data_IF_449057140383
#
_entry.id   IF_449057140383
#
_cell.length_a   1.000
_cell.length_b   1.000
_cell.length_c   1.000
_cell.angle_alpha   90.00
_cell.angle_beta   90.00
_cell.angle_gamma   90.00
#
_symmetry.space_group_name_H-M   'P 1'
#
loop_
_entity.id
_entity.type
_entity.pdbx_description
1 polymer ?
#
# COMPACT_ATOMS: atom_id res chain seq x y z
N UNK A 1 11.53 1.19 -6.28
CA UNK A 1 9.97 0.78 -5.75
C UNK A 1 10.51 -0.58 -4.36
N UNK A 2 10.90 -1.35 -5.48
CA UNK A 2 11.22 -2.75 -4.59
C UNK A 2 12.39 -2.09 -3.25
N UNK A 3 13.61 -1.50 -3.63
CA UNK A 3 14.40 -1.17 -2.93
C UNK A 3 13.77 -0.34 -1.70
N UNK A 4 12.83 0.20 -1.57
CA UNK A 4 12.37 1.14 -0.92
C UNK A 4 11.81 0.43 0.01
N UNK A 5 11.10 -0.43 -0.41
CA UNK A 5 9.98 -1.48 0.55
C UNK A 5 11.02 -2.15 1.37
N UNK A 6 11.51 -2.71 0.69
CA UNK A 6 13.11 -3.24 1.73
C UNK A 6 14.04 -2.24 2.94
N UNK A 7 14.02 -1.11 2.80
CA UNK A 7 14.78 -0.17 3.70
C UNK A 7 13.87 0.17 4.80
N UNK A 8 12.17 0.42 4.38
CA UNK A 8 11.67 0.67 5.31
C UNK A 8 11.02 -0.34 6.72
N UNK A 9 11.31 -2.03 5.74
CA UNK A 9 10.83 -2.96 6.99
C UNK A 9 12.52 -3.52 7.86
N UNK A 10 13.38 -2.86 6.80
CA UNK A 10 15.19 -2.65 7.85
C UNK A 10 15.45 -1.73 8.61
N UNK A 11 14.00 -0.19 8.52
CA UNK A 11 14.19 0.85 9.61
C UNK A 11 13.42 1.08 10.14
N UNK A 12 12.08 0.03 10.20
CA UNK A 12 11.10 0.14 11.34
C UNK A 12 10.63 -1.15 11.89
N UNK A 13 9.28 -0.57 12.63
CA UNK A 13 9.30 -1.68 13.79
C UNK A 13 7.63 -2.26 13.08
N UNK A 14 7.73 -1.82 11.79
CA UNK A 14 6.42 -2.69 11.00
C UNK A 14 6.71 -3.71 10.44
N UNK A 15 5.47 -4.43 10.20
CA UNK A 15 5.57 -6.11 9.90
C UNK A 15 5.41 -6.23 8.45
N UNK A 16 4.70 -5.01 7.92
CA UNK A 16 4.50 -4.99 6.77
C UNK A 16 5.58 -3.32 5.33
N UNK A 17 5.37 -3.53 4.67
CA UNK A 17 6.23 -2.73 4.17
C UNK A 17 5.37 -2.21 2.86
N UNK A 18 4.91 -1.27 2.25
CA UNK A 18 4.16 -0.80 1.07
C UNK A 18 4.66 0.70 0.55
N UNK A 19 4.30 0.93 -0.48
CA UNK A 19 4.52 2.35 -1.44
C UNK A 19 3.68 3.09 -1.78
N UNK A 20 3.28 4.50 -1.88
CA UNK A 20 2.26 5.04 -2.46
C UNK A 20 2.63 6.23 -3.04
N UNK A 21 1.57 7.28 -3.56
CA UNK A 21 2.29 8.55 -4.19
C UNK A 21 1.12 9.35 -3.66
N UNK A 22 1.37 10.23 -3.80
CA UNK A 22 0.58 11.39 -2.87
C UNK A 22 -0.36 11.36 -4.35
N UNK A 23 -1.71 12.10 -3.73
CA UNK A 23 -3.10 12.05 -4.95
C UNK A 23 -2.83 13.36 -5.32
N UNK A 24 -3.00 14.25 -6.56
CA UNK A 24 -2.68 15.18 -6.92
C UNK A 24 -4.09 15.64 -7.30
N UNK A 25 -4.73 14.91 -7.66
CA UNK A 25 -5.78 15.60 -8.41
C UNK A 25 -7.35 14.79 -8.18
N UNK A 26 -8.75 15.47 -7.76
CA UNK A 26 -10.19 15.20 -7.64
C UNK A 26 -10.20 13.59 -8.03
N UNK A 27 -10.25 13.63 -9.87
CA UNK A 27 -10.61 12.67 -10.39
C UNK A 27 -10.07 11.57 -9.94
N UNK A 28 -8.68 11.46 -9.38
CA UNK A 28 -8.20 10.08 -9.07
C UNK A 28 -8.75 9.56 -7.35
N UNK A 29 -8.79 10.88 -6.66
CA UNK A 29 -9.80 10.37 -5.14
C UNK A 29 -10.81 9.63 -5.66
N UNK A 30 -11.78 10.24 -6.79
CA UNK A 30 -13.03 9.88 -6.86
C UNK A 30 -13.33 8.60 -7.85
N UNK A 31 -11.80 7.69 -7.57
CA UNK A 31 -12.05 6.81 -8.81
C UNK A 31 -11.73 5.52 -8.06
N UNK A 32 -12.93 4.80 -8.03
CA UNK A 32 -13.32 3.27 -7.25
C UNK A 32 -11.89 2.27 -7.35
N UNK A 33 -11.55 2.46 -9.04
CA UNK A 33 -10.01 1.47 -9.08
C UNK A 33 -9.17 1.92 -8.47
N UNK A 34 -8.89 3.25 -7.99
CA UNK A 34 -7.57 3.61 -7.35
C UNK A 34 -7.85 3.29 -5.51
N UNK A 35 -7.22 2.26 -5.02
CA UNK A 35 -6.65 1.97 -3.61
C UNK A 35 -6.13 3.10 -3.08
N UNK A 36 -6.83 3.55 -2.01
CA UNK A 36 -5.96 5.08 -1.35
C UNK A 36 -5.88 4.47 0.18
N UNK A 37 -4.54 4.64 0.64
CA UNK A 37 -3.81 4.39 1.98
C UNK A 37 -4.27 6.11 2.75
N UNK A 38 -4.78 5.46 4.17
CA UNK A 38 -5.25 6.68 4.71
C UNK A 38 -4.10 6.83 6.00
N UNK A 39 -2.61 7.80 6.05
CA UNK A 39 -2.30 7.77 7.14
C UNK A 39 -2.71 9.31 7.30
N UNK A 40 -3.07 9.21 8.90
CA UNK A 40 -3.18 10.52 9.62
C UNK A 40 -2.67 11.76 9.33
N UNK A 41 -1.00 11.30 10.01
CA UNK A 41 0.10 11.90 10.72
C UNK A 41 1.11 11.63 10.35
N UNK A 42 1.66 11.52 8.48
CA UNK A 42 3.17 10.88 7.95
C UNK A 42 4.08 11.68 8.19
N UNK A 43 4.07 12.67 9.12
CA UNK A 43 4.97 13.96 9.67
C UNK A 43 5.85 13.26 11.12
N UNK A 44 4.96 12.33 11.62
CA UNK A 44 4.83 11.33 12.98
C UNK A 44 5.62 10.18 12.86
N UNK A 45 4.30 9.66 11.40
CA UNK A 45 4.86 8.08 11.43
C UNK A 45 4.06 7.95 9.88
N UNK A 46 4.74 6.69 9.45
CA UNK A 46 3.89 6.27 8.19
C UNK A 46 2.93 5.23 8.25
N UNK A 47 2.92 4.71 9.25
CA UNK A 47 1.71 3.70 9.46
C UNK A 47 0.26 3.76 8.85
N UNK A 48 0.02 2.94 8.02
CA UNK A 48 -1.43 3.13 7.49
C UNK A 48 -2.30 2.68 8.03
N UNK A 49 -3.67 3.55 8.46
CA UNK A 49 -4.54 3.12 9.36
C UNK A 49 -5.84 2.71 8.98
N UNK A 50 -5.77 3.10 7.30
CA UNK A 50 -6.94 2.16 6.68
C UNK A 50 -6.43 2.02 5.30
N UNK A 51 -7.67 1.31 4.35
CA UNK A 51 -7.30 1.14 2.81
C UNK A 51 -8.50 1.36 2.64
N UNK A 52 -8.96 1.74 1.56
CA UNK A 52 -9.99 1.82 0.89
C UNK A 52 -10.07 2.85 -0.52
N UNK A 53 -11.45 2.29 -1.06
CA UNK A 53 -11.29 3.16 -2.48
C UNK A 53 -12.19 4.34 -2.75
N UNK A 54 -12.76 4.62 -1.79
CA UNK A 54 -13.46 6.16 -1.80
C UNK A 54 -13.61 6.15 -0.22
N UNK A 55 -13.54 7.37 0.40
CA UNK A 55 -13.21 7.97 1.91
C UNK A 55 -14.24 9.17 1.40
N UNK A 56 -14.32 10.30 2.92
CA UNK A 56 -15.00 11.04 3.19
C UNK A 56 -14.02 12.19 2.85
N UNK A 57 -14.55 13.53 2.49
CA UNK A 57 -13.86 14.24 1.99
C UNK A 57 -12.77 14.84 2.91
N UNK A 58 -13.30 15.02 4.18
CA UNK A 58 -12.47 15.52 5.32
C UNK A 58 -11.60 15.18 5.34
N UNK A 59 -11.29 13.74 4.93
CA UNK A 59 -9.86 12.50 4.76
C UNK A 59 -9.03 12.90 3.88
N UNK A 60 -9.53 13.50 2.65
CA UNK A 60 -8.88 14.09 1.40
C UNK A 60 -7.72 14.09 1.12
N UNK A 61 -7.07 15.11 2.67
CA UNK A 61 -5.47 15.07 2.32
C UNK A 61 -4.51 14.21 2.90
N UNK A 62 -5.58 13.57 3.48
CA UNK A 62 -4.34 12.00 4.50
C UNK A 62 -4.61 10.95 3.34
N UNK A 63 -4.58 10.93 2.25
CA UNK A 63 -5.10 10.29 1.19
C UNK A 63 -3.59 10.08 0.43
N UNK A 64 -2.92 8.87 0.31
CA UNK A 64 -2.42 8.38 -0.98
C UNK A 64 -2.52 7.19 -1.72
N UNK A 65 -2.20 7.74 -3.10
CA UNK A 65 -2.47 6.12 -4.20
C UNK A 65 -1.65 4.79 -4.07
N UNK A 66 -2.16 4.26 -3.25
CA UNK A 66 -1.43 2.88 -3.25
C UNK A 66 -1.22 2.24 -4.06
N UNK A 67 0.12 1.95 -4.10
CA UNK A 67 1.25 0.72 -4.92
C UNK A 67 0.62 -0.61 -4.52
N UNK A 68 0.70 -1.49 -5.29
CA UNK A 68 0.07 -3.14 -4.92
C UNK A 68 1.67 -3.83 -4.97
N UNK A 69 2.77 -3.39 -3.85
CA UNK A 69 3.96 -3.85 -3.57
C UNK A 69 3.91 -3.83 -2.57
N UNK A 70 4.57 -5.27 -1.92
CA UNK A 70 4.32 -5.15 -0.15
C UNK A 70 5.97 -6.02 0.13
N UNK A 71 6.69 -5.88 1.09
CA UNK A 71 7.73 -6.06 1.95
C UNK A 71 7.10 -7.02 3.55
N UNK A 72 7.57 -8.27 3.60
CA UNK A 72 6.99 -9.04 4.65
C UNK A 72 8.21 -9.00 5.59
N UNK A 73 8.19 -8.54 6.61
CA UNK A 73 9.57 -9.91 7.69
C UNK A 73 8.71 -11.07 7.38
N UNK A 74 9.94 -12.01 7.44
CA UNK A 74 9.75 -13.61 7.53
C UNK A 74 8.66 -13.91 8.84
N UNK A 75 8.50 -13.60 9.91
CA UNK A 75 8.09 -13.97 10.98
C UNK A 75 6.48 -13.16 10.70
N UNK A 76 6.60 -11.86 10.25
CA UNK A 76 5.06 -11.00 9.77
C UNK A 76 4.08 -11.93 8.98
N UNK A 77 4.82 -12.27 7.81
CA UNK A 77 4.47 -13.24 6.30
C UNK A 77 3.63 -14.73 7.17
N UNK A 78 4.49 -15.23 7.70
CA UNK A 78 4.24 -16.29 8.21
C UNK A 78 2.91 -16.10 9.18
N UNK A 79 2.65 -15.64 9.85
CA UNK A 79 1.59 -14.99 11.34
C UNK A 79 0.34 -14.44 9.99
N UNK A 80 0.69 -13.55 8.95
CA UNK A 80 -0.51 -13.23 7.60
C UNK A 80 -1.35 -14.96 6.83
N UNK A 81 -0.09 -15.74 6.86
CA UNK A 81 -0.90 -16.34 5.98
C UNK A 81 -1.54 -17.26 7.01
N UNK A 82 -1.73 -17.29 8.32
CA UNK A 82 -2.47 -18.38 9.09
C UNK A 82 -3.33 -17.62 9.51
N UNK A 83 -3.84 -15.92 8.55
CA UNK A 83 -5.03 -15.48 9.42
C UNK A 83 -6.38 -15.74 8.52
N UNK A 84 -7.27 -15.95 8.87
CA UNK A 84 -8.50 -15.60 8.30
C UNK A 84 -9.08 -14.59 7.81
N UNK A 85 -9.45 -14.41 6.53
CA UNK A 85 -10.35 -13.07 6.03
C UNK A 85 -10.80 -12.63 6.67
N UNK A 86 -10.82 -11.64 6.90
CA UNK A 86 -11.68 -10.78 7.51
C UNK A 86 -12.43 -10.16 6.81
N UNK A 87 -14.02 -9.34 7.86
CA UNK A 87 -15.06 -8.69 7.63
C UNK A 87 -15.11 -8.12 6.41
N UNK A 88 -13.72 -6.73 7.02
CA UNK A 88 -13.57 -5.83 5.79
C UNK A 88 -12.50 -5.86 4.72
N UNK A 89 -12.07 -7.33 4.80
CA UNK A 89 -11.40 -7.55 3.61
C UNK A 89 -12.22 -8.00 2.91
N UNK A 90 -13.12 -9.06 3.16
CA UNK A 90 -14.37 -9.64 2.08
C UNK A 90 -14.85 -8.75 1.26
N UNK A 91 -15.40 -7.47 2.35
CA UNK A 91 -16.45 -6.51 1.66
C UNK A 91 -15.69 -5.23 0.89
N UNK A 92 -14.61 -5.19 1.41
CA UNK A 92 -13.66 -4.11 0.13
C UNK A 92 -13.38 -5.21 -0.83
N UNK A 93 -12.59 -6.39 -0.64
CA UNK A 93 -12.16 -6.95 -1.46
C UNK A 93 -10.67 -6.35 -1.38
N UNK A 94 -10.18 -6.06 -0.37
CA UNK A 94 -8.89 -5.58 -0.27
C UNK A 94 -8.30 -6.78 0.66
N UNK A 95 -7.25 -7.54 0.26
CA UNK A 95 -6.43 -8.50 1.34
C UNK A 95 -5.57 -7.66 2.37
N UNK A 96 -5.18 -6.59 2.07
CA UNK A 96 -4.15 -5.90 2.93
C UNK A 96 -4.91 -5.28 4.69
N UNK A 97 -6.48 -5.64 4.30
CA UNK A 97 -7.46 -5.49 5.25
C UNK A 97 -7.01 -6.37 6.44
N UNK A 98 -6.81 -7.80 6.20
CA UNK A 98 -6.74 -8.88 7.43
C UNK A 98 -6.33 -8.35 8.25
N UNK A 99 -4.66 -7.42 7.36
CA UNK A 99 -3.54 -7.12 8.10
C UNK A 99 -3.79 -6.27 9.30
N UNK A 100 -4.48 -5.43 8.46
CA UNK A 100 -4.97 -4.20 9.52
C UNK A 100 -5.80 -4.67 10.69
N UNK A 101 -6.80 -5.41 10.34
CA UNK A 101 -8.12 -5.55 11.61
C UNK A 101 -7.16 -6.93 12.09
N UNK A 102 -5.87 -7.31 11.92
CA UNK A 102 -5.44 -8.40 13.03
C UNK A 102 -4.20 -7.07 13.82
N UNK A 103 -3.85 -6.11 13.95
CA UNK A 103 -3.44 -5.43 14.51
C UNK A 103 -1.62 -5.16 14.09
N UNK A 104 -1.74 -5.69 12.74
CA UNK A 104 -0.13 -5.50 11.76
C UNK A 104 -0.23 -4.19 11.80
N UNK A 105 0.97 -3.87 11.77
CA UNK A 105 1.86 -2.30 11.51
C UNK A 105 2.07 -2.38 9.73
N UNK A 106 1.82 -1.94 8.94
CA UNK A 106 2.10 -1.86 7.87
C UNK A 106 2.36 0.10 7.62
N UNK A 107 3.63 0.05 7.04
CA UNK A 107 4.37 1.21 6.59
C UNK A 107 4.46 1.40 5.42
N UNK A 108 4.40 2.79 5.33
CA UNK A 108 3.90 3.30 3.53
C UNK A 108 5.39 4.49 3.11
N UNK A 109 5.95 3.90 2.43
CA UNK A 109 7.06 4.97 1.87
C UNK A 109 6.69 5.29 0.46
N UNK A 110 6.59 6.67 0.65
CA UNK A 110 6.37 7.45 -0.21
C UNK A 110 7.26 7.33 -1.73
N UNK A 111 6.81 7.32 -3.01
CA UNK A 111 7.57 7.32 -4.40
C UNK A 111 6.88 8.78 -5.15
N UNK A 112 8.05 9.10 -5.94
CA UNK A 112 7.34 10.32 -7.09
C UNK A 112 6.47 10.04 -7.82
N UNK A 113 6.87 8.69 -8.74
CA UNK A 113 5.78 8.09 -9.69
C UNK A 113 5.26 7.03 -9.23
N UNK A 114 3.93 6.70 -10.31
CA UNK A 114 3.40 5.36 -9.99
C UNK A 114 4.54 4.55 -11.17
N UNK A 115 4.78 2.86 -10.71
CA UNK A 115 5.47 2.29 -11.35
C UNK A 115 4.70 1.91 -12.22
N UNK A 116 5.40 1.23 -13.29
CA UNK A 116 4.71 0.95 -14.34
C UNK A 116 4.07 -0.56 -14.41
N UNK A 117 2.76 -0.30 -15.20
CA UNK A 117 1.95 -1.72 -14.30
C UNK A 117 2.32 -2.46 -15.49
N UNK A 118 2.37 -3.88 -14.74
CA UNK A 118 2.88 -4.78 -16.01
C UNK A 118 1.61 -5.62 -16.60
N UNK A 119 1.05 -5.73 -17.65
CA UNK A 119 -0.47 -5.84 -17.78
C UNK A 119 0.06 -6.71 -19.33
N UNK A 120 0.82 -6.28 -19.78
CA UNK A 120 1.13 -6.77 -21.22
C UNK A 120 2.55 -7.05 -21.33
N UNK A 121 2.89 -8.31 -22.55
CA UNK A 121 4.44 -8.27 -22.80
C UNK A 121 5.21 -7.27 -22.96
N UNK A 122 4.48 -6.15 -23.48
CA UNK A 122 5.58 -4.98 -23.71
C UNK A 122 5.89 -4.28 -22.32
N UNK A 123 5.10 -4.00 -21.60
CA UNK A 123 4.85 -3.91 -19.90
C UNK A 123 5.94 -4.68 -19.51
N UNK A 124 5.98 -5.56 -19.36
CA UNK A 124 6.86 -6.87 -18.82
C UNK A 124 8.35 -6.77 -19.30
N UNK A 125 8.60 -6.55 -20.50
CA UNK A 125 10.05 -6.33 -21.58
C UNK A 125 10.37 -4.85 -20.77
N UNK A 126 9.56 -4.43 -20.79
CA UNK A 126 10.22 -2.38 -19.84
C UNK A 126 10.49 -2.27 -18.92
N UNK A 127 9.75 -3.15 -17.78
CA UNK A 127 9.75 -3.74 -16.53
C UNK A 127 11.49 -4.14 -16.23
N UNK A 128 12.09 -5.07 -17.29
CA UNK A 128 12.77 -5.69 -16.87
C UNK A 128 14.24 -5.37 -17.50
N UNK A 129 14.12 -4.12 -18.49
CA UNK A 129 14.69 -3.13 -18.84
C UNK A 129 15.26 -2.08 -17.37
N UNK A 130 14.37 -1.68 -16.86
CA UNK A 130 14.58 -0.78 -15.96
C UNK A 130 15.18 -1.56 -14.42
N UNK A 131 14.88 -2.66 -14.66
CA UNK A 131 15.52 -3.83 -13.16
C UNK A 131 16.82 -4.29 -13.47
N UNK A 132 17.23 -4.20 -14.98
CA UNK A 132 18.76 -5.18 -15.39
C UNK A 132 19.71 -3.29 -15.27
#
# INVERSE_FOLDING_TARGET
ALMKTISLLNDSNADISTIGVKISSSKELLNPNVVKAYIKNIMDNNYVEDFGRIFDDDKKEYLYHHIGVYGYKRRSLETFINLKQSETEIDRKLEQMRAIDNGMKIVLGLVNELPISVDTKEDLEHVRRIME
#
